data_IF_082103721315
#
_entry.id   IF_082103721315
#
_cell.length_a   1.000
_cell.length_b   1.000
_cell.length_c   1.000
_cell.angle_alpha   90.00
_cell.angle_beta   90.00
_cell.angle_gamma   90.00
#
_symmetry.space_group_name_H-M   'P 1'
#
loop_
_entity.id
_entity.type
_entity.pdbx_description
1 polymer ?
#
# COMPACT_ATOMS: atom_id res chain seq x y z
N UNK A 1 13.91 -2.43 8.90
CA UNK A 1 14.08 -1.11 8.65
C UNK A 1 15.18 -0.53 7.25
N UNK A 2 14.78 -0.14 6.45
CA UNK A 2 16.00 0.64 5.54
C UNK A 2 17.06 1.56 6.37
N UNK A 3 17.61 1.66 6.16
CA UNK A 3 19.03 2.61 6.63
C UNK A 3 18.88 3.74 5.62
N UNK A 4 19.23 4.68 6.25
CA UNK A 4 19.48 6.41 5.26
C UNK A 4 20.52 6.07 4.86
N UNK A 5 21.64 5.74 5.40
CA UNK A 5 23.05 5.54 4.31
C UNK A 5 22.81 4.69 3.36
N UNK A 6 22.39 3.95 3.41
CA UNK A 6 22.06 2.45 2.35
C UNK A 6 21.08 2.72 1.06
N UNK A 7 20.16 3.43 1.44
CA UNK A 7 19.05 3.97 0.82
C UNK A 7 20.25 4.90 -0.12
N UNK A 8 20.58 6.03 0.43
CA UNK A 8 21.49 7.08 -0.61
C UNK A 8 22.46 6.37 -1.71
N UNK A 9 23.11 5.24 -0.46
CA UNK A 9 24.23 4.36 -1.57
C UNK A 9 23.28 3.77 -2.63
N UNK A 10 22.43 3.13 -3.17
CA UNK A 10 21.54 2.17 -3.77
C UNK A 10 21.47 3.52 -4.97
N UNK A 11 20.28 4.56 -4.70
CA UNK A 11 19.80 5.75 -5.36
C UNK A 11 21.29 6.11 -6.17
N UNK A 12 22.10 5.97 -5.64
CA UNK A 12 23.23 7.06 -6.41
C UNK A 12 24.00 5.52 -7.36
N UNK A 13 24.27 4.77 -6.87
CA UNK A 13 24.97 3.69 -7.90
C UNK A 13 23.55 3.42 -9.10
N UNK A 14 22.52 3.11 -8.92
CA UNK A 14 21.61 3.60 -9.64
C UNK A 14 20.84 4.10 -10.70
N UNK A 15 20.76 5.25 -10.26
CA UNK A 15 19.74 5.97 -10.68
C UNK A 15 18.58 5.77 -11.31
N UNK A 16 17.77 5.63 -9.86
CA UNK A 16 16.21 4.96 -10.35
C UNK A 16 15.63 6.12 -9.71
N UNK A 17 14.06 6.01 -10.52
CA UNK A 17 13.32 7.14 -10.35
C UNK A 17 12.70 6.65 -9.54
N UNK A 18 12.79 5.82 -8.33
CA UNK A 18 11.65 5.80 -7.60
C UNK A 18 12.45 4.32 -6.66
N UNK A 19 12.08 4.29 -5.49
CA UNK A 19 12.75 3.46 -4.30
C UNK A 19 11.61 2.83 -3.13
N UNK A 20 11.84 1.62 -3.44
CA UNK A 20 11.02 0.92 -2.32
C UNK A 20 11.57 1.14 -1.00
N UNK A 21 10.52 1.15 0.13
CA UNK A 21 11.28 1.61 1.66
C UNK A 21 10.88 0.72 2.75
N UNK A 22 11.64 0.67 3.58
CA UNK A 22 10.82 -0.86 4.51
C UNK A 22 10.85 0.33 5.70
N UNK A 23 9.45 0.14 6.08
CA UNK A 23 9.43 1.29 7.53
C UNK A 23 8.39 0.42 8.53
N UNK A 24 8.12 -0.68 8.27
CA UNK A 24 7.31 -1.23 8.96
C UNK A 24 6.37 -2.54 8.71
N UNK A 25 6.30 -2.06 7.42
CA UNK A 25 4.79 -2.84 7.02
C UNK A 25 5.11 -4.26 6.19
N UNK A 26 4.52 -5.01 6.00
CA UNK A 26 4.91 -6.70 5.79
C UNK A 26 3.77 -7.11 4.68
N UNK A 27 3.72 -7.76 3.11
CA UNK A 27 2.80 -8.74 2.51
C UNK A 27 1.90 -9.10 3.85
N UNK A 28 0.58 -9.22 3.05
CA UNK A 28 0.15 -10.15 3.84
C UNK A 28 -0.70 -9.79 5.17
N UNK A 29 -1.33 -10.62 5.59
CA UNK A 29 -2.17 -10.29 7.03
C UNK A 29 -1.48 -10.13 7.63
N UNK A 30 -2.13 -9.14 8.87
CA UNK A 30 -1.05 -8.49 9.74
C UNK A 30 -1.43 -9.59 11.80
N UNK A 31 -1.03 -9.88 12.15
CA UNK A 31 -1.43 -10.52 13.51
C UNK A 31 -1.92 -9.52 14.54
N UNK A 32 -2.42 -8.13 13.85
CA UNK A 32 -2.38 -7.10 14.66
C UNK A 32 -2.02 -5.72 13.87
N UNK A 33 -2.18 -4.62 14.54
CA UNK A 33 -1.88 -3.30 13.42
C UNK A 33 -0.97 -2.91 13.61
N UNK A 34 0.22 -3.09 12.43
CA UNK A 34 1.28 -2.94 11.99
C UNK A 34 2.02 -1.31 12.71
N UNK A 35 3.08 -1.51 13.52
CA UNK A 35 3.64 -0.20 14.07
C UNK A 35 4.61 0.29 13.05
N UNK A 36 4.17 1.53 12.36
CA UNK A 36 5.31 1.90 11.36
C UNK A 36 5.56 2.92 12.00
N UNK A 37 7.10 3.06 11.74
CA UNK A 37 8.24 3.97 12.25
C UNK A 37 8.03 5.34 11.21
N UNK A 38 7.33 6.13 11.88
CA UNK A 38 7.33 7.67 10.86
C UNK A 38 8.63 8.21 11.14
N UNK A 39 9.17 8.27 12.48
CA UNK A 39 10.87 8.81 12.11
C UNK A 39 11.65 8.43 10.97
N UNK A 40 11.90 7.35 10.90
CA UNK A 40 12.82 6.56 10.08
C UNK A 40 12.09 6.93 8.31
N UNK A 41 10.54 7.09 8.58
CA UNK A 41 10.16 7.68 7.44
C UNK A 41 10.69 9.45 7.26
N UNK A 42 10.33 9.72 7.89
CA UNK A 42 11.00 11.18 7.84
C UNK A 42 12.67 11.60 7.74
N UNK A 43 13.39 10.89 8.06
CA UNK A 43 14.76 10.17 7.91
C UNK A 43 14.82 10.22 6.23
N UNK A 44 14.69 9.56 5.74
CA UNK A 44 14.49 8.53 4.30
C UNK A 44 14.33 9.52 3.37
N UNK A 45 12.79 10.34 3.78
CA UNK A 45 12.32 10.93 2.87
C UNK A 45 13.42 12.58 2.71
N UNK A 46 14.20 13.06 3.75
CA UNK A 46 15.49 13.73 3.85
C UNK A 46 16.32 13.13 3.35
N UNK A 47 16.76 12.23 3.39
CA UNK A 47 17.90 11.80 2.21
C UNK A 47 18.03 11.72 0.88
N UNK A 48 16.83 11.28 0.56
CA UNK A 48 16.46 11.15 -1.16
C UNK A 48 15.96 12.45 -1.76
N UNK A 49 15.46 12.63 -2.88
CA UNK A 49 15.08 13.42 -3.50
C UNK A 49 14.07 13.11 -4.54
N UNK A 50 14.12 11.27 -5.10
CA UNK A 50 13.46 10.81 -5.48
C UNK A 50 12.18 10.00 -4.78
N UNK A 51 10.88 9.68 -5.66
CA UNK A 51 9.52 9.49 -5.12
C UNK A 51 9.80 7.97 -3.79
N UNK A 52 9.29 7.86 -2.90
CA UNK A 52 9.58 6.91 -1.89
C UNK A 52 8.10 5.90 -2.13
N UNK A 53 8.02 4.96 -2.20
CA UNK A 53 7.44 3.83 -2.58
C UNK A 53 7.37 2.41 -0.89
N UNK A 54 5.90 2.62 -1.05
CA UNK A 54 5.67 1.75 0.45
C UNK A 54 4.91 0.29 -0.26
N UNK A 55 5.96 -0.93 0.19
CA UNK A 55 5.26 -2.05 -0.35
C UNK A 55 4.43 -2.27 1.55
N UNK A 56 3.04 -3.33 0.90
CA UNK A 56 2.53 -3.77 2.36
C UNK A 56 1.39 -3.03 2.75
N UNK A 57 0.92 -2.47 1.61
CA UNK A 57 -0.05 -1.60 2.35
C UNK A 57 -1.36 -2.05 2.90
N UNK A 58 -1.98 -3.23 1.77
CA UNK A 58 -3.11 -3.91 2.54
C UNK A 58 -3.16 -4.18 4.12
N UNK A 59 -4.05 -4.11 5.14
CA UNK A 59 -4.05 -4.48 6.05
C UNK A 59 -3.52 -3.49 7.13
N UNK A 60 -2.78 -2.43 6.80
CA UNK A 60 -2.00 -1.82 7.18
C UNK A 60 -3.03 -0.35 8.52
N UNK A 61 -4.23 -0.30 8.02
CA UNK A 61 -5.28 0.43 8.56
C UNK A 61 -4.72 1.92 7.87
N UNK A 62 -6.07 2.80 7.72
CA UNK A 62 -6.62 3.88 6.78
C UNK A 62 -5.71 5.19 7.63
N UNK A 63 -6.05 5.42 8.66
CA UNK A 63 -4.52 6.26 9.57
C UNK A 63 -3.33 6.46 8.84
N UNK A 64 -2.88 4.86 9.39
CA UNK A 64 -1.54 4.61 8.93
C UNK A 64 -0.96 5.25 7.29
N UNK A 65 -2.24 4.73 6.57
CA UNK A 65 -1.90 4.50 5.11
C UNK A 65 -1.53 6.09 4.49
N UNK A 66 -2.89 7.40 5.59
CA UNK A 66 -3.03 8.68 5.10
C UNK A 66 -1.64 9.16 5.30
N UNK A 67 -1.31 9.05 6.76
CA UNK A 67 0.12 9.37 7.45
C UNK A 67 1.19 8.81 6.33
N UNK A 68 0.88 7.98 5.74
CA UNK A 68 2.26 7.56 5.17
C UNK A 68 2.10 8.40 4.03
N UNK A 69 1.21 8.93 3.41
CA UNK A 69 0.89 9.93 1.99
C UNK A 69 1.42 11.18 2.29
N UNK A 70 1.04 11.31 3.44
CA UNK A 70 1.28 12.78 3.86
C UNK A 70 2.98 13.33 4.43
N UNK A 71 3.25 11.83 5.01
CA UNK A 71 4.82 11.98 5.59
C UNK A 71 5.49 11.61 4.07
N UNK A 72 5.18 11.61 2.76
CA UNK A 72 6.32 11.93 1.71
C UNK A 72 6.26 10.23 1.22
N UNK A 73 5.33 9.21 1.20
CA UNK A 73 5.01 8.43 0.41
C UNK A 73 4.16 8.58 -0.84
N UNK A 74 4.80 8.37 -1.74
CA UNK A 74 4.72 8.65 -2.96
C UNK A 74 3.71 7.68 -4.10
N UNK A 75 3.97 6.54 -3.66
CA UNK A 75 3.04 5.26 -4.17
C UNK A 75 2.68 4.25 -2.88
N UNK A 76 1.69 3.68 -3.06
CA UNK A 76 1.53 2.57 -1.93
C UNK A 76 0.97 1.14 -2.84
N UNK A 77 1.58 0.03 -2.87
CA UNK A 77 1.22 -0.90 -2.86
C UNK A 77 0.09 -1.75 -2.54
N UNK A 78 -1.08 -2.31 -2.86
CA UNK A 78 -2.17 -2.62 -2.13
C UNK A 78 -2.63 -3.73 -2.82
N UNK A 79 -2.55 -4.97 -2.44
CA UNK A 79 -3.55 -6.41 -3.32
C UNK A 79 -4.14 -7.16 -2.25
N UNK A 80 -3.96 -7.17 -1.23
CA UNK A 80 -4.69 -8.64 -0.66
C UNK A 80 -5.70 -7.84 -0.14
N UNK A 81 -6.47 -7.01 0.14
CA UNK A 81 -7.50 -6.22 0.54
C UNK A 81 -8.71 -6.45 -0.81
N UNK A 82 -7.78 -5.74 -1.72
CA UNK A 82 -8.94 -6.49 -3.12
C UNK A 82 -9.04 -7.78 -3.29
N UNK A 83 -8.23 -8.77 -3.37
CA UNK A 83 -8.40 -10.07 -3.41
C UNK A 83 -9.09 -10.93 -2.45
N UNK A 84 -9.32 -10.04 -1.06
CA UNK A 84 -10.50 -10.40 -0.28
C UNK A 84 -11.59 -10.06 -0.23
N UNK A 85 -11.79 -8.81 -0.84
CA UNK A 85 -13.42 -8.41 -1.19
C UNK A 85 -13.53 -9.17 -2.28
N UNK A 86 -13.17 -9.35 -3.04
CA UNK A 86 -13.62 -9.40 -4.86
C UNK A 86 -13.90 -10.94 -4.42
N UNK A 87 -13.13 -12.11 -3.59
CA UNK A 87 -13.17 -13.44 -3.14
C UNK A 87 -14.72 -13.39 -2.28
N UNK A 88 -14.52 -12.59 -0.82
CA UNK A 88 -15.92 -12.23 -0.06
C UNK A 88 -17.11 -12.08 -0.69
N UNK A 89 -17.30 -11.03 -1.44
CA UNK A 89 -18.11 -10.75 -2.79
C UNK A 89 -18.70 -11.91 -3.47
N UNK A 90 -18.19 -12.65 -4.45
CA UNK A 90 -18.32 -13.97 -5.49
C UNK A 90 -19.07 -14.68 -4.25
N UNK A 91 -18.23 -15.29 -2.76
CA UNK A 91 -19.24 -16.25 -1.99
C UNK A 91 -20.44 -16.09 -1.58
N UNK A 92 -20.58 -14.29 -0.99
CA UNK A 92 -21.62 -14.33 -0.38
C UNK A 92 -22.96 -13.96 -2.01
N UNK A 93 -22.28 -13.03 -2.80
CA UNK A 93 -23.81 -13.85 -3.92
C UNK A 93 -23.85 -15.15 -4.25
N UNK A 94 -23.42 -15.79 -4.00
CA UNK A 94 -23.49 -16.96 -4.77
C UNK A 94 -23.67 -17.32 -6.65
N UNK A 95 -22.39 -16.83 -6.71
CA UNK A 95 -22.50 -16.58 -8.27
C UNK A 95 -22.63 -17.63 -9.14
N UNK A 96 -23.44 -17.75 -10.12
CA UNK A 96 -23.61 -19.33 -10.84
C UNK A 96 -22.67 -19.14 -11.73
N UNK A 97 -21.73 -18.76 -12.25
CA UNK A 97 -21.71 -18.47 -13.90
C UNK A 97 -20.06 -17.57 -13.07
N UNK A 98 -19.14 -18.07 -14.14
CA UNK A 98 -17.80 -16.98 -14.23
C UNK A 98 -18.22 -15.58 -14.78
N UNK A 99 -19.25 -15.56 -15.60
CA UNK A 99 -19.70 -13.77 -15.87
C UNK A 99 -19.87 -12.77 -14.54
N UNK A 100 -20.73 -13.62 -14.04
CA UNK A 100 -21.31 -13.28 -12.78
C UNK A 100 -20.33 -13.43 -11.47
N UNK A 101 -19.46 -13.94 -11.39
CA UNK A 101 -18.22 -14.16 -10.77
C UNK A 101 -17.53 -12.68 -10.88
N UNK A 102 -16.54 -12.59 -11.77
CA UNK A 102 -16.25 -11.46 -12.64
C UNK A 102 -16.74 -10.30 -12.27
N UNK A 103 -17.84 -9.75 -12.71
CA UNK A 103 -19.31 -8.36 -12.23
C UNK A 103 -19.08 -8.34 -10.46
N UNK A 104 -19.05 -9.18 -10.04
CA UNK A 104 -19.43 -9.22 -8.58
C UNK A 104 -17.99 -8.99 -7.99
N UNK A 105 -16.85 -9.62 -8.32
CA UNK A 105 -15.66 -9.18 -7.77
C UNK A 105 -14.91 -7.65 -8.22
N UNK A 106 -15.72 -7.08 -9.34
CA UNK A 106 -15.29 -6.37 -9.97
C UNK A 106 -15.69 -4.97 -9.37
N UNK A 107 -16.98 -5.24 -8.74
CA UNK A 107 -17.97 -3.91 -7.88
C UNK A 107 -17.19 -4.21 -6.92
N UNK A 108 -16.89 -5.21 -6.46
CA UNK A 108 -16.30 -5.05 -4.86
C UNK A 108 -15.53 -4.51 -4.97
N UNK A 109 -13.80 -4.84 -5.63
CA UNK A 109 -12.89 -4.05 -5.48
C UNK A 109 -13.07 -2.73 -6.27
N UNK A 110 -13.62 -2.49 -7.03
CA UNK A 110 -13.97 -1.49 -7.39
C UNK A 110 -14.33 -0.22 -5.91
N UNK A 111 -15.42 -0.73 -5.29
CA UNK A 111 -15.70 0.12 -3.93
C UNK A 111 -14.35 -0.28 -2.88
N UNK A 112 -13.34 -0.94 -2.97
CA UNK A 112 -12.26 -0.63 -2.33
C UNK A 112 -11.28 0.23 -2.56
N UNK A 113 -11.29 0.11 -3.98
CA UNK A 113 -10.23 1.26 -4.73
C UNK A 113 -10.53 2.98 -4.81
N UNK A 114 -12.19 2.74 -4.34
CA UNK A 114 -12.55 4.41 -4.00
C UNK A 114 -12.24 4.57 -3.12
N UNK A 115 -12.86 3.41 -1.79
CA UNK A 115 -12.26 3.77 -0.26
C UNK A 115 -11.00 4.23 -0.25
N UNK A 116 -10.00 3.85 -1.01
CA UNK A 116 -8.59 4.17 -1.06
C UNK A 116 -8.41 5.46 -1.67
N UNK A 117 -8.59 5.86 -2.39
CA UNK A 117 -8.71 7.26 -3.28
C UNK A 117 -9.36 7.89 -2.17
N UNK A 118 -10.22 8.30 -1.17
CA UNK A 118 -10.83 9.10 -0.29
C UNK A 118 -9.66 8.88 0.90
N UNK A 119 -8.76 7.60 1.04
CA UNK A 119 -7.99 7.56 2.42
C UNK A 119 -7.12 8.21 1.93
N UNK A 120 -6.19 8.51 0.81
CA UNK A 120 -4.87 9.18 -0.09
C UNK A 120 -5.67 10.79 -0.60
N UNK A 121 -6.47 10.89 0.03
CA UNK A 121 -7.06 12.60 -0.54
C UNK A 121 -6.91 12.68 -2.61
N UNK A 122 -7.44 11.59 -3.23
CA UNK A 122 -7.11 11.66 -4.24
C UNK A 122 -8.14 11.92 -5.48
N UNK A 123 -9.36 12.35 -4.63
CA UNK A 123 -10.75 13.02 -5.49
C UNK A 123 -11.05 13.88 -6.19
#
# INVERSE_FOLDING_TARGET
YTEATDLVEFVNATGIDSVAVSIGTAHGFYKGTPKINFDRLAELKAAVAIPLVLHGGSSTGDENLRRCAESGISKINIFTDFCTAGAQAINEEHADNYKQMMSTADKAIKAVLEHYYHVFNCD
#
